data_IF_722404363354
#
_entry.id   IF_722404363354
#
_cell.length_a   1.000
_cell.length_b   1.000
_cell.length_c   1.000
_cell.angle_alpha   90.00
_cell.angle_beta   90.00
_cell.angle_gamma   90.00
#
_symmetry.space_group_name_H-M   'P 1'
#
loop_
_entity.id
_entity.type
_entity.pdbx_description
1 polymer ?
#
# COMPACT_ATOMS: atom_id res chain seq x y z
N UNK A 1 -1.26 5.96 -4.33
CA UNK A 1 -1.11 6.57 -3.00
C UNK A 1 -2.02 7.60 -2.86
N UNK A 2 -2.36 8.04 -1.51
CA UNK A 2 -3.01 9.46 -0.78
C UNK A 2 -2.76 8.97 0.88
N UNK A 3 -3.34 10.45 1.03
CA UNK A 3 -3.83 10.46 2.28
C UNK A 3 -5.23 10.35 2.65
N UNK A 4 -5.94 9.67 4.05
CA UNK A 4 -7.28 10.01 4.41
C UNK A 4 -6.78 10.61 5.42
N UNK A 5 -7.59 11.48 5.78
CA UNK A 5 -7.47 12.33 7.21
C UNK A 5 -9.57 12.62 7.36
N UNK A 6 -9.47 13.19 8.53
CA UNK A 6 -11.02 13.83 8.84
C UNK A 6 -11.54 14.64 7.87
N UNK A 7 -12.81 14.50 7.91
CA UNK A 7 -13.65 15.50 6.84
C UNK A 7 -13.48 16.62 6.32
N UNK A 8 -13.69 17.59 5.82
CA UNK A 8 -13.73 18.88 5.91
C UNK A 8 -14.96 19.77 5.54
N UNK A 9 -14.76 20.98 5.05
CA UNK A 9 -15.78 21.45 4.97
C UNK A 9 -16.81 21.81 5.65
N UNK A 10 -18.18 21.76 5.23
CA UNK A 10 -19.36 22.16 6.61
C UNK A 10 -19.49 20.65 7.74
N UNK A 11 -18.55 19.59 7.70
CA UNK A 11 -18.35 18.59 8.75
C UNK A 11 -17.02 19.05 9.40
N UNK A 12 -16.45 19.94 9.46
CA UNK A 12 -15.18 19.91 9.99
C UNK A 12 -14.87 20.41 11.06
N UNK A 13 -16.30 21.32 11.88
CA UNK A 13 -16.84 21.53 13.76
C UNK A 13 -17.39 20.13 14.22
N UNK A 14 -17.38 19.15 13.42
CA UNK A 14 -18.10 17.62 13.99
C UNK A 14 -16.87 16.89 14.87
N UNK A 15 -17.50 16.52 16.10
CA UNK A 15 -16.33 15.54 16.49
C UNK A 15 -15.80 14.08 15.64
N UNK A 16 -14.42 14.60 15.26
CA UNK A 16 -13.54 13.35 14.94
C UNK A 16 -12.37 13.02 15.49
N UNK A 17 -12.90 12.88 16.80
CA UNK A 17 -11.77 12.02 17.87
C UNK A 17 -11.77 10.78 16.95
N UNK A 18 -12.32 10.44 16.26
CA UNK A 18 -12.46 8.59 15.35
C UNK A 18 -11.66 8.78 14.71
N UNK A 19 -10.68 9.27 13.95
CA UNK A 19 -10.15 9.92 12.98
C UNK A 19 -8.73 9.94 13.05
N UNK A 20 -8.07 8.99 11.94
CA UNK A 20 -6.60 9.25 12.48
C UNK A 20 -6.14 9.49 10.97
N UNK A 21 -5.01 10.44 10.56
CA UNK A 21 -4.18 10.54 9.39
C UNK A 21 -3.28 9.73 9.21
N UNK A 22 -3.91 8.92 7.79
CA UNK A 22 -2.69 7.72 7.61
C UNK A 22 -2.54 7.97 5.94
N UNK A 23 -1.12 7.19 5.53
CA UNK A 23 -1.08 7.42 3.91
C UNK A 23 -1.56 5.66 3.53
N UNK A 24 -1.56 5.71 2.49
CA UNK A 24 -1.77 4.03 2.02
C UNK A 24 -1.05 4.35 0.64
N UNK A 25 -0.50 2.82 0.24
CA UNK A 25 0.18 2.49 -0.72
C UNK A 25 -0.19 1.19 -1.42
N UNK A 26 -0.31 1.16 -2.67
CA UNK A 26 -1.09 0.22 -3.70
C UNK A 26 -0.31 -0.15 -4.89
N UNK A 27 0.97 -0.80 -4.36
CA UNK A 27 1.51 -0.97 -5.97
C UNK A 27 1.18 -2.42 -6.69
N UNK A 28 1.23 -2.33 -8.11
CA UNK A 28 0.95 -3.56 -8.50
C UNK A 28 1.79 -4.77 -8.44
N UNK A 29 3.11 -4.24 -8.59
CA UNK A 29 3.89 -6.29 -8.56
C UNK A 29 3.95 -6.62 -7.98
N UNK A 30 3.98 -7.90 -8.17
CA UNK A 30 3.74 -9.60 -7.17
C UNK A 30 4.88 -10.19 -7.41
N UNK A 31 5.37 -10.82 -8.34
CA UNK A 31 6.11 -11.78 -8.60
C UNK A 31 7.83 -11.35 -9.18
N UNK A 32 7.61 -10.37 -9.98
CA UNK A 32 9.18 -9.44 -10.44
C UNK A 32 8.73 -8.06 -10.82
N UNK A 33 9.62 -7.87 -11.77
CA UNK A 33 9.47 -6.44 -12.16
C UNK A 33 8.44 -6.43 -13.52
N UNK A 34 7.80 -7.62 -13.82
CA UNK A 34 7.24 -7.66 -15.42
C UNK A 34 5.55 -8.50 -14.81
N UNK A 35 5.83 -9.07 -13.28
CA UNK A 35 4.47 -9.51 -13.14
C UNK A 35 3.84 -9.32 -11.93
N UNK A 36 2.56 -7.99 -12.57
CA UNK A 36 2.27 -7.54 -11.55
C UNK A 36 1.04 -8.53 -11.02
N UNK A 37 0.02 -7.96 -10.48
CA UNK A 37 -1.18 -8.37 -9.45
C UNK A 37 -2.23 -7.89 -10.25
N UNK A 38 -3.56 -8.50 -10.97
CA UNK A 38 -4.24 -8.08 -11.69
C UNK A 38 -5.78 -8.17 -10.72
N UNK A 39 -6.51 -6.79 -10.30
CA UNK A 39 -7.89 -6.75 -10.04
C UNK A 39 -9.06 -7.23 -11.38
N UNK A 40 -9.14 -8.20 -11.33
CA UNK A 40 -10.02 -8.63 -12.71
C UNK A 40 -11.16 -9.30 -12.09
N UNK A 41 -12.43 -10.07 -13.29
CA UNK A 41 -12.89 -11.33 -12.81
C UNK A 41 -13.23 -11.16 -11.45
N UNK A 42 -13.38 -12.20 -10.56
CA UNK A 42 -14.17 -12.29 -9.59
C UNK A 42 -13.62 -11.01 -8.52
N UNK A 43 -12.39 -10.76 -8.27
CA UNK A 43 -12.07 -9.13 -7.77
C UNK A 43 -12.68 -7.93 -8.33
N UNK A 44 -13.51 -8.13 -9.56
CA UNK A 44 -13.88 -6.64 -9.98
C UNK A 44 -15.79 -6.92 -9.95
N UNK A 45 -15.81 -8.26 -9.32
CA UNK A 45 -17.51 -8.80 -9.42
C UNK A 45 -17.95 -8.86 -7.71
N UNK A 46 -17.07 -9.88 -7.10
CA UNK A 46 -17.49 -9.98 -5.80
C UNK A 46 -16.27 -9.57 -4.83
N UNK A 47 -14.99 -10.00 -4.45
CA UNK A 47 -14.35 -9.73 -3.50
C UNK A 47 -13.11 -9.51 -3.57
N UNK A 48 -11.94 -9.09 -2.56
CA UNK A 48 -10.66 -8.50 -3.25
C UNK A 48 -10.00 -10.17 -2.31
N UNK A 49 -9.56 -10.79 -3.27
CA UNK A 49 -8.47 -11.85 -3.04
C UNK A 49 -6.91 -11.53 -3.59
N UNK A 50 -6.18 -12.34 -2.90
CA UNK A 50 -4.40 -11.92 -2.57
C UNK A 50 -3.62 -13.19 -2.33
N UNK A 51 -2.73 -13.63 -3.14
CA UNK A 51 -2.20 -14.72 -3.50
C UNK A 51 -0.51 -14.78 -2.38
N UNK A 52 -0.51 -13.78 -1.71
CA UNK A 52 0.68 -13.53 -0.85
C UNK A 52 -0.24 -12.95 0.52
N UNK A 53 0.40 -13.88 2.01
CA UNK A 53 0.22 -13.12 2.95
C UNK A 53 0.63 -11.54 3.82
N UNK A 54 0.15 -10.74 4.37
CA UNK A 54 0.39 -9.66 4.98
C UNK A 54 1.87 -9.73 5.07
N UNK A 55 2.07 -10.80 6.28
CA UNK A 55 2.86 -10.89 7.04
C UNK A 55 4.27 -11.80 6.15
N UNK A 56 4.06 -12.34 5.03
CA UNK A 56 5.01 -12.55 4.04
C UNK A 56 5.59 -11.48 3.19
N UNK A 57 4.68 -10.57 2.68
CA UNK A 57 4.97 -9.46 2.33
C UNK A 57 5.75 -8.18 3.12
N UNK A 58 5.41 -7.99 4.15
CA UNK A 58 6.19 -6.91 5.49
C UNK A 58 7.64 -7.66 5.82
N UNK A 59 7.41 -9.45 6.36
CA UNK A 59 9.06 -9.71 5.91
C UNK A 59 10.11 -9.19 5.08
N UNK A 60 9.48 -9.86 3.89
CA UNK A 60 10.57 -8.99 2.34
C UNK A 60 11.03 -7.92 1.77
N UNK A 61 9.60 -6.55 2.78
CA UNK A 61 10.05 -5.56 2.17
C UNK A 61 10.66 -5.23 3.62
N UNK A 62 10.77 -5.65 4.68
CA UNK A 62 11.91 -5.27 6.02
C UNK A 62 13.33 -6.22 5.78
N UNK A 63 13.44 -6.91 4.88
CA UNK A 63 14.40 -7.27 4.21
C UNK A 63 15.42 -6.65 3.72
N UNK A 64 14.60 -5.38 2.81
CA UNK A 64 15.26 -4.29 1.62
C UNK A 64 16.25 -3.80 2.63
N UNK A 65 17.48 -3.41 2.04
CA UNK A 65 18.16 -1.78 2.54
C UNK A 65 17.79 -0.63 2.12
N UNK A 66 17.93 0.61 3.25
CA UNK A 66 17.57 1.71 3.22
C UNK A 66 17.32 2.65 2.31
N UNK A 67 18.79 1.78 1.53
CA UNK A 67 20.00 2.58 0.47
C UNK A 67 19.22 2.44 -0.70
N UNK A 68 18.82 3.26 -1.47
CA UNK A 68 18.48 2.67 -3.06
C UNK A 68 19.61 2.29 -3.51
N UNK A 69 19.50 1.56 -4.02
CA UNK A 69 20.36 0.74 -4.84
C UNK A 69 21.31 1.30 -5.74
N UNK A 70 21.12 2.46 -6.75
CA UNK A 70 21.97 3.47 -7.43
C UNK A 70 22.16 4.60 -6.78
N UNK A 71 22.14 4.66 -5.69
CA UNK A 71 23.09 4.79 -4.24
C UNK A 71 24.57 4.08 -3.71
N UNK A 72 24.32 2.93 -4.12
CA UNK A 72 25.63 2.36 -3.20
C UNK A 72 26.59 2.71 -4.08
N UNK A 73 27.72 3.13 -3.05
CA UNK A 73 28.86 3.30 -3.76
C UNK A 73 29.62 1.95 -4.02
N UNK A 74 29.83 1.86 -5.34
CA UNK A 74 31.05 0.34 -6.03
C UNK A 74 31.92 0.34 -4.79
N UNK A 75 31.94 -0.66 -4.31
CA UNK A 75 33.09 -1.22 -3.34
C UNK A 75 34.28 -1.57 -4.19
#
# INVERSE_FOLDING_TARGET
MGWLGAPTGPLLDNDNQCWYLHASFHPPLLRSATVPKYIAGYEMFSEPQRDITPEAAAATIRAQPEVHYSKKKAQ
#
